data_IF_429281840582
#
_entry.id   IF_429281840582
#
_cell.length_a   1.000
_cell.length_b   1.000
_cell.length_c   1.000
_cell.angle_alpha   90.00
_cell.angle_beta   90.00
_cell.angle_gamma   90.00
#
_symmetry.space_group_name_H-M   'P 1'
#
loop_
_entity.id
_entity.type
_entity.pdbx_description
1 polymer ?
#
# COMPACT_ATOMS: atom_id res chain seq x y z
N UNK A 1 8.11 3.89 -4.59
CA UNK A 1 6.52 4.48 -4.48
C UNK A 1 6.68 5.28 -2.89
N UNK A 2 5.91 6.46 -2.78
CA UNK A 2 5.64 6.81 -1.17
C UNK A 2 4.25 6.67 -1.04
N UNK A 3 4.02 6.77 -0.46
CA UNK A 3 2.83 7.02 0.82
C UNK A 3 1.32 7.70 -0.24
N UNK A 4 2.13 9.26 -0.34
CA UNK A 4 1.51 10.19 -0.96
C UNK A 4 0.76 9.74 -2.11
N UNK A 5 1.40 8.74 -3.04
CA UNK A 5 0.85 8.32 -4.55
C UNK A 5 0.11 7.29 -3.95
N UNK A 6 0.00 6.33 -3.19
CA UNK A 6 -0.56 5.22 -2.66
C UNK A 6 -1.83 6.27 -2.57
N UNK A 7 -1.88 7.08 -1.17
CA UNK A 7 -3.14 7.53 -0.57
C UNK A 7 -3.88 8.68 -1.91
N UNK A 8 -3.40 9.05 -3.24
CA UNK A 8 -3.66 9.64 -3.99
C UNK A 8 -4.21 8.92 -5.03
N UNK A 9 -3.99 7.44 -4.77
CA UNK A 9 -4.92 6.62 -5.79
C UNK A 9 -5.71 5.90 -4.84
N UNK A 10 -5.78 5.73 -4.12
CA UNK A 10 -6.95 5.29 -2.80
C UNK A 10 -7.99 6.14 -2.78
N UNK A 11 -8.14 7.63 -2.36
CA UNK A 11 -8.46 8.54 -2.47
C UNK A 11 -9.69 9.16 -4.31
N UNK A 12 -8.95 8.14 -5.13
CA UNK A 12 -9.44 8.40 -6.45
C UNK A 12 -10.54 6.93 -6.53
N UNK A 13 -10.36 5.53 -5.90
CA UNK A 13 -11.00 4.70 -6.00
C UNK A 13 -12.10 4.40 -5.64
N UNK A 14 -13.32 2.97 -5.82
CA UNK A 14 -14.14 3.18 -5.16
C UNK A 14 -14.53 2.08 -4.14
N UNK A 15 -15.12 2.52 -3.06
CA UNK A 15 -15.27 1.16 -2.15
C UNK A 15 -14.81 -0.32 -2.30
N UNK A 16 -14.38 -0.88 -1.72
CA UNK A 16 -13.96 -2.26 -1.91
C UNK A 16 -13.23 -2.72 -3.20
N UNK A 17 -12.82 -1.24 -4.10
CA UNK A 17 -11.48 -1.77 -4.79
C UNK A 17 -9.99 -1.98 -4.36
N UNK A 18 -9.51 -2.77 -4.84
CA UNK A 18 -8.03 -2.89 -4.51
C UNK A 18 -6.89 -2.86 -5.38
N UNK A 19 -5.61 -1.95 -4.62
CA UNK A 19 -4.41 -1.49 -5.35
C UNK A 19 -3.09 -2.01 -4.68
N UNK A 20 -2.81 -2.68 -5.57
CA UNK A 20 -1.16 -3.43 -5.41
C UNK A 20 -0.02 -2.45 -5.81
N UNK A 21 0.16 -2.21 -4.54
CA UNK A 21 1.84 -1.17 -4.27
C UNK A 21 2.76 -1.81 -4.34
N UNK A 22 3.97 -1.65 -5.57
CA UNK A 22 5.24 -2.08 -5.24
C UNK A 22 5.89 -1.06 -4.45
N UNK A 23 6.53 -1.44 -3.12
CA UNK A 23 7.51 -0.53 -1.82
C UNK A 23 9.04 -1.24 -2.04
N UNK A 24 9.42 -0.61 -1.95
CA UNK A 24 10.84 -0.86 -1.71
C UNK A 24 11.04 -0.90 -0.51
N UNK A 25 12.34 -1.85 -0.08
CA UNK A 25 12.04 -1.88 1.59
C UNK A 25 12.85 -0.94 2.20
N UNK A 26 12.78 -0.87 3.59
CA UNK A 26 12.98 0.01 4.50
C UNK A 26 11.77 0.74 4.66
N UNK A 27 12.23 1.98 5.64
CA UNK A 27 10.90 2.80 5.54
C UNK A 27 9.79 3.12 4.21
N UNK A 28 9.54 2.75 3.37
CA UNK A 28 8.00 2.66 3.26
C UNK A 28 7.38 1.70 3.25
N UNK A 29 7.94 0.37 3.18
CA UNK A 29 7.31 -0.98 3.40
C UNK A 29 6.76 -0.94 4.98
N UNK A 30 7.17 0.10 6.06
CA UNK A 30 6.62 0.16 7.38
C UNK A 30 5.71 1.21 7.40
N UNK A 31 6.21 2.34 6.81
CA UNK A 31 5.43 3.62 6.92
C UNK A 31 3.81 3.29 6.04
N UNK A 32 4.19 2.69 4.93
CA UNK A 32 2.58 2.59 4.29
C UNK A 32 1.66 2.12 4.65
N UNK A 33 1.81 0.11 4.90
CA UNK A 33 0.73 -0.41 5.51
C UNK A 33 0.30 0.59 7.27
N UNK A 34 0.92 0.69 8.02
CA UNK A 34 0.52 1.66 9.09
C UNK A 34 -0.24 2.68 8.19
N UNK A 35 -0.07 3.87 7.71
CA UNK A 35 -0.83 4.93 7.36
C UNK A 35 -1.37 4.72 6.04
N UNK A 36 -2.00 3.55 6.02
CA UNK A 36 -3.18 2.80 5.44
C UNK A 36 -3.92 2.43 6.39
N UNK A 37 -3.77 1.74 7.26
CA UNK A 37 -4.50 1.50 8.27
C UNK A 37 -4.93 2.75 9.39
N UNK A 38 -4.03 3.77 10.10
CA UNK A 38 -4.74 4.95 10.10
C UNK A 38 -5.44 5.75 9.83
N UNK A 39 -5.66 5.64 8.21
CA UNK A 39 -6.65 6.27 7.39
C UNK A 39 -7.92 5.46 7.29
N UNK A 40 -8.29 4.25 8.07
CA UNK A 40 -9.28 3.29 7.79
C UNK A 40 -9.24 2.67 6.48
N UNK A 41 -8.52 2.59 5.90
CA UNK A 41 -8.18 1.71 4.65
C UNK A 41 -7.66 -0.14 4.96
N UNK A 42 -8.01 -0.90 4.50
CA UNK A 42 -7.66 -2.04 4.96
C UNK A 42 -6.47 -2.95 4.16
N UNK A 43 -5.45 -3.44 4.61
CA UNK A 43 -4.20 -3.96 4.00
C UNK A 43 -4.52 -4.89 4.45
N UNK A 44 -4.74 -5.79 2.84
CA UNK A 44 -5.19 -7.33 2.82
C UNK A 44 -3.69 -8.59 2.35
N UNK A 45 -2.41 -7.79 2.25
CA UNK A 45 -1.46 -8.58 1.99
C UNK A 45 0.03 -7.67 1.84
N UNK A 46 1.02 -8.27 2.47
CA UNK A 46 2.53 -7.91 2.20
C UNK A 46 3.07 -9.21 1.66
N UNK A 47 3.19 -9.18 0.61
CA UNK A 47 4.24 -10.16 -0.31
C UNK A 47 5.79 -9.72 -0.52
N UNK A 48 6.97 -10.34 -0.27
CA UNK A 48 8.26 -9.87 -0.94
C UNK A 48 8.08 -10.53 -2.19
N UNK A 49 8.76 -9.93 -3.17
CA UNK A 49 9.14 -10.27 -4.76
C UNK A 49 10.33 -10.01 -4.98
N UNK A 50 10.72 -11.08 -6.03
CA UNK A 50 11.78 -11.09 -6.73
C UNK A 50 13.18 -10.02 -6.83
N UNK A 51 12.57 -9.03 -7.08
CA UNK A 51 13.21 -7.71 -6.92
C UNK A 51 13.73 -7.09 -6.22
N UNK A 52 13.75 -7.76 -4.74
CA UNK A 52 14.26 -7.30 -3.48
C UNK A 52 12.82 -5.68 -3.62
N UNK A 53 11.99 -5.97 -3.57
CA UNK A 53 10.61 -4.99 -4.02
C UNK A 53 9.80 -5.97 -3.01
N UNK A 54 8.58 -4.90 -2.19
CA UNK A 54 7.38 -5.67 -1.41
C UNK A 54 6.19 -5.61 -2.67
N UNK A 55 5.44 -6.19 -2.82
CA UNK A 55 3.91 -6.18 -3.25
C UNK A 55 2.71 -6.03 -2.13
N UNK A 56 2.59 -4.81 -2.05
CA UNK A 56 1.43 -4.77 -0.60
C UNK A 56 -0.17 -4.22 -1.48
N UNK A 57 -0.93 -4.97 -0.89
CA UNK A 57 -2.26 -5.04 -1.45
C UNK A 57 -2.82 -4.16 -0.44
N UNK A 58 -4.24 -3.48 -0.80
CA UNK A 58 -4.64 -2.77 0.11
C UNK A 58 -5.99 -2.24 -0.38
N UNK A 59 -7.12 -2.63 0.58
CA UNK A 59 -8.23 -2.48 -0.18
C UNK A 59 -9.05 -0.94 0.04
N UNK A 60 -9.75 -0.51 -0.57
CA UNK A 60 -10.98 0.92 0.06
C UNK A 60 -11.89 0.79 0.87
#
# INVERSE_FOLDING_TARGET
MTFVKVKLKLARMDTGEQLEVLLNPGEPLENVPRSCEEQGYKVLSNEPTDDNKHLLLIEK
#
